data_IF_786667490114
#
_entry.id   IF_786667490114
#
_cell.length_a   1.000
_cell.length_b   1.000
_cell.length_c   1.000
_cell.angle_alpha   90.00
_cell.angle_beta   90.00
_cell.angle_gamma   90.00
#
_symmetry.space_group_name_H-M   'P 1'
#
loop_
_entity.id
_entity.type
_entity.pdbx_description
1 polymer ?
#
# COMPACT_ATOMS: atom_id res chain seq x y z
N UNK A 1 7.32 0.79 -26.39
CA UNK A 1 6.51 -0.46 -26.76
C UNK A 1 5.22 -0.49 -25.50
N UNK A 2 4.20 -0.30 -25.32
CA UNK A 2 2.95 -0.59 -26.45
C UNK A 2 1.78 0.43 -25.75
N UNK A 3 1.79 2.08 -25.92
CA UNK A 3 0.81 2.95 -25.66
C UNK A 3 0.10 2.78 -27.12
N UNK A 4 0.05 2.17 -27.79
CA UNK A 4 -0.88 2.31 -29.64
C UNK A 4 -2.01 0.75 -29.36
N UNK A 5 -1.99 0.09 -28.36
CA UNK A 5 -2.63 -1.42 -28.97
C UNK A 5 -4.57 -0.63 -28.25
N UNK A 6 -4.73 -0.24 -27.41
CA UNK A 6 -5.72 0.04 -26.72
C UNK A 6 -6.96 1.37 -27.17
N UNK A 7 -6.01 2.79 -27.65
CA UNK A 7 -6.67 3.38 -28.22
C UNK A 7 -7.38 3.15 -29.34
N UNK A 8 -7.56 2.57 -30.39
CA UNK A 8 -8.27 2.19 -31.38
C UNK A 8 -9.46 1.45 -30.64
N UNK A 9 -9.16 0.30 -29.17
CA UNK A 9 -10.44 -0.23 -28.93
C UNK A 9 -11.34 0.49 -28.24
N UNK A 10 -11.11 1.60 -27.40
CA UNK A 10 -11.68 2.34 -26.85
C UNK A 10 -12.43 3.62 -28.17
N UNK A 11 -11.71 3.76 -29.09
CA UNK A 11 -12.40 4.13 -30.51
C UNK A 11 -13.49 3.80 -30.43
N UNK A 12 -13.66 2.21 -30.69
CA UNK A 12 -15.18 1.72 -31.04
C UNK A 12 -16.30 1.17 -29.99
N UNK A 13 -15.39 1.23 -28.85
CA UNK A 13 -16.31 1.28 -28.00
C UNK A 13 -17.14 2.94 -27.55
N UNK A 14 -16.31 3.50 -27.76
CA UNK A 14 -17.04 4.90 -27.68
C UNK A 14 -18.01 5.00 -28.89
N UNK A 15 -18.25 5.06 -29.77
CA UNK A 15 -18.69 4.91 -31.07
C UNK A 15 -19.55 4.20 -30.80
N UNK A 16 -19.49 2.73 -30.48
CA UNK A 16 -20.44 2.13 -30.24
C UNK A 16 -21.36 1.96 -29.03
N UNK A 17 -21.43 3.20 -27.69
CA UNK A 17 -21.92 3.77 -26.81
C UNK A 17 -22.55 5.06 -27.25
N UNK A 18 -21.86 5.89 -27.77
CA UNK A 18 -21.83 7.28 -27.74
C UNK A 18 -21.93 8.36 -29.17
N UNK A 19 -21.91 7.26 -30.21
CA UNK A 19 -21.86 7.21 -31.54
C UNK A 19 -20.59 8.62 -31.99
N UNK A 20 -20.41 8.28 -33.92
CA UNK A 20 -19.20 8.78 -34.16
C UNK A 20 -18.28 10.70 -33.43
N UNK A 21 -19.67 11.08 -32.97
CA UNK A 21 -19.31 12.31 -32.93
C UNK A 21 -18.34 12.53 -31.59
N UNK A 22 -18.57 11.71 -30.43
CA UNK A 22 -17.56 11.18 -29.25
C UNK A 22 -16.39 10.69 -29.54
N UNK A 23 -16.57 9.53 -30.33
CA UNK A 23 -15.03 9.26 -30.68
C UNK A 23 -14.65 9.61 -31.21
N UNK A 24 -14.98 11.38 -32.24
CA UNK A 24 -13.99 12.13 -32.71
C UNK A 24 -13.11 12.87 -32.07
N UNK A 25 -13.72 13.35 -30.94
CA UNK A 25 -13.39 13.98 -29.71
C UNK A 25 -12.05 13.35 -28.96
N UNK A 26 -12.21 12.25 -29.29
CA UNK A 26 -10.88 11.21 -28.28
C UNK A 26 -9.83 11.19 -29.11
N UNK A 27 -10.08 11.86 -30.02
CA UNK A 27 -8.97 12.41 -30.94
C UNK A 27 -7.98 13.56 -30.90
N UNK A 28 -8.84 14.25 -30.24
CA UNK A 28 -8.33 15.62 -29.28
C UNK A 28 -7.71 15.27 -28.19
N UNK A 29 -7.97 14.12 -27.57
CA UNK A 29 -6.71 13.65 -26.62
C UNK A 29 -5.18 13.70 -26.76
N UNK A 30 -4.52 14.47 -26.31
CA UNK A 30 -2.84 14.21 -26.69
C UNK A 30 -2.72 12.75 -25.69
N UNK A 31 -1.98 12.17 -26.28
CA UNK A 31 -1.58 11.05 -25.87
C UNK A 31 0.11 11.09 -25.48
N UNK A 32 0.43 12.11 -26.05
CA UNK A 32 2.31 11.98 -25.96
C UNK A 32 2.32 11.44 -24.34
N UNK A 33 3.70 11.33 -24.09
CA UNK A 33 4.19 10.72 -23.08
C UNK A 33 4.21 11.67 -22.28
N UNK A 34 5.16 13.12 -22.82
CA UNK A 34 4.85 14.21 -21.80
C UNK A 34 3.45 14.67 -21.28
N UNK A 35 2.56 14.55 -22.23
CA UNK A 35 1.41 14.99 -21.59
C UNK A 35 0.66 13.93 -20.70
N UNK A 36 0.78 12.90 -20.69
CA UNK A 36 0.51 11.62 -19.53
C UNK A 36 1.68 12.05 -18.44
N UNK A 37 2.97 12.10 -18.35
CA UNK A 37 3.74 12.41 -17.71
C UNK A 37 2.99 13.91 -16.67
N UNK A 38 2.83 15.07 -17.39
CA UNK A 38 2.15 15.71 -16.89
C UNK A 38 0.98 15.92 -15.84
N UNK A 39 -0.24 14.99 -16.73
CA UNK A 39 -1.48 14.60 -15.89
C UNK A 39 -0.97 13.94 -14.59
N UNK A 40 0.28 13.02 -15.09
CA UNK A 40 0.59 12.30 -13.91
C UNK A 40 0.61 12.89 -12.18
N UNK A 41 1.47 14.01 -12.42
CA UNK A 41 2.05 14.94 -11.79
C UNK A 41 0.93 15.87 -11.48
N UNK A 42 0.11 16.59 -12.00
CA UNK A 42 -0.82 16.94 -11.73
C UNK A 42 -1.69 16.54 -10.91
N UNK A 43 -2.12 15.27 -11.23
CA UNK A 43 -3.22 14.59 -9.81
C UNK A 43 -2.26 14.27 -8.86
N UNK A 44 -1.54 13.92 -8.90
CA UNK A 44 -0.36 13.17 -7.47
C UNK A 44 -0.07 14.93 -7.03
N UNK A 45 -0.08 16.03 -7.53
CA UNK A 45 0.02 17.25 -6.53
C UNK A 45 -1.53 17.62 -6.32
N UNK A 46 -2.51 17.01 -7.04
CA UNK A 46 -4.04 17.91 -6.32
C UNK A 46 -3.81 16.53 -5.43
N UNK A 47 -3.71 15.36 -5.06
CA UNK A 47 -3.48 14.21 -4.23
C UNK A 47 -3.29 14.89 -2.93
N UNK A 48 -1.83 15.25 -2.99
CA UNK A 48 -1.10 15.66 -1.75
C UNK A 48 -1.54 17.25 -0.92
N UNK A 49 -1.76 18.47 -2.30
CA UNK A 49 -2.77 19.64 -1.89
C UNK A 49 -3.82 19.06 -0.83
N UNK A 50 -4.67 18.04 -1.30
CA UNK A 50 -6.11 17.04 -0.69
C UNK A 50 -5.42 16.88 0.70
N UNK A 51 -4.67 15.87 0.78
CA UNK A 51 -3.99 15.09 2.16
C UNK A 51 -3.54 16.29 2.77
N UNK A 52 -2.84 17.29 2.62
CA UNK A 52 -2.10 18.10 3.19
C UNK A 52 -3.34 19.18 3.85
N UNK A 53 -3.84 19.56 3.13
CA UNK A 53 -5.22 20.24 4.05
C UNK A 53 -6.29 19.90 4.97
N UNK A 54 -5.97 17.92 4.63
CA UNK A 54 -6.96 17.87 5.78
C UNK A 54 -6.03 16.95 6.96
N UNK A 55 -4.58 17.28 6.71
CA UNK A 55 -3.30 16.97 8.05
C UNK A 55 -3.39 17.79 8.79
N UNK A 56 -3.20 18.84 8.23
CA UNK A 56 -2.81 20.08 8.72
C UNK A 56 -3.47 20.65 10.31
N UNK A 57 -4.84 20.39 10.43
CA UNK A 57 -5.69 20.33 11.92
C UNK A 57 -5.79 18.85 12.54
N UNK A 58 -5.20 17.86 12.18
CA UNK A 58 -5.61 16.39 12.36
C UNK A 58 -4.32 16.00 13.01
N UNK A 59 -4.41 15.27 14.33
CA UNK A 59 -3.38 14.13 14.12
C UNK A 59 -3.60 13.19 13.37
N UNK A 60 -2.84 12.23 13.08
CA UNK A 60 -2.33 11.35 12.53
C UNK A 60 -1.64 10.23 12.69
N UNK A 61 -1.34 9.20 12.58
CA UNK A 61 -0.19 7.53 12.04
C UNK A 61 0.46 7.76 10.61
N UNK A 62 1.09 6.64 11.49
CA UNK A 62 2.19 7.08 10.09
C UNK A 62 2.80 5.12 9.81
N UNK A 63 2.02 4.37 9.09
CA UNK A 63 2.67 2.88 8.53
C UNK A 63 3.77 3.28 7.50
N UNK A 64 4.49 2.45 7.68
CA UNK A 64 6.01 2.48 6.86
C UNK A 64 6.24 1.00 6.97
N UNK A 65 7.01 1.14 5.31
CA UNK A 65 7.31 -0.32 5.16
C UNK A 65 7.92 -0.10 4.05
N UNK A 66 9.05 -1.67 4.12
CA UNK A 66 10.82 -0.95 3.12
C UNK A 66 9.79 -2.57 1.84
N UNK A 67 10.50 -1.85 0.68
CA UNK A 67 10.19 -2.60 -0.32
C UNK A 67 11.58 -2.82 -1.34
N UNK A 68 11.72 -3.77 -2.04
CA UNK A 68 12.85 -3.83 -2.90
C UNK A 68 12.47 -3.45 -4.16
N UNK A 69 13.22 -2.47 -5.01
CA UNK A 69 12.78 -2.71 -6.32
C UNK A 69 13.26 -3.36 -7.02
N UNK A 70 12.80 -3.57 -8.16
CA UNK A 70 13.63 -4.62 -9.53
C UNK A 70 15.03 -4.26 -9.54
N UNK A 71 15.29 -3.24 -9.37
CA UNK A 71 16.79 -2.84 -9.39
C UNK A 71 17.48 -3.20 -8.04
N UNK A 72 16.91 -3.68 -7.31
CA UNK A 72 17.64 -4.01 -5.52
C UNK A 72 17.89 -3.11 -5.00
N UNK A 73 17.09 -2.30 -5.56
CA UNK A 73 16.82 -0.74 -4.69
C UNK A 73 16.06 -1.18 -3.77
N UNK A 74 16.54 -0.17 -1.88
CA UNK A 74 15.50 -0.33 -0.76
C UNK A 74 14.26 1.12 -1.40
N UNK A 75 13.35 0.90 -1.37
CA UNK A 75 12.15 2.19 -1.17
C UNK A 75 11.56 1.79 0.24
N UNK A 76 11.55 2.87 0.53
CA UNK A 76 10.38 3.30 1.48
C UNK A 76 9.20 3.66 1.59
N UNK A 77 7.72 2.94 1.69
CA UNK A 77 6.86 3.16 1.51
C UNK A 77 6.03 3.68 2.90
N UNK A 78 5.36 4.91 2.79
CA UNK A 78 4.58 5.20 3.82
C UNK A 78 3.72 5.70 3.49
N UNK A 79 2.49 5.39 4.25
CA UNK A 79 1.17 5.49 4.40
C UNK A 79 0.70 6.54 5.49
N UNK A 80 -0.38 7.15 5.36
CA UNK A 80 -0.66 8.56 6.12
C UNK A 80 -2.29 7.91 7.07
N UNK A 81 -2.16 7.50 8.25
CA UNK A 81 -4.07 7.38 8.70
C UNK A 81 -4.40 8.43 9.76
N UNK A 82 -5.37 8.56 8.93
CA UNK A 82 -5.87 10.00 9.73
C UNK A 82 -7.67 9.64 9.82
N UNK A 83 -7.97 11.18 10.69
CA UNK A 83 -9.22 11.14 10.67
C UNK A 83 -10.33 11.85 9.98
N UNK A 84 -11.16 11.60 9.26
CA UNK A 84 -11.92 12.25 8.14
C UNK A 84 -13.55 12.05 8.88
N UNK A 85 -14.20 13.10 8.79
CA UNK A 85 -16.07 13.14 9.26
C UNK A 85 -15.79 11.99 9.98
N UNK A 86 -15.13 11.29 11.07
CA UNK A 86 -15.44 10.22 11.72
C UNK A 86 -15.09 9.06 11.69
N UNK A 87 -14.31 9.37 9.83
CA UNK A 87 -14.27 8.00 9.67
C UNK A 87 -12.23 7.85 9.52
N UNK A 88 -11.99 6.48 9.51
CA UNK A 88 -9.89 6.57 9.51
C UNK A 88 -9.92 6.70 8.01
N UNK A 89 -9.52 7.62 7.36
CA UNK A 89 -8.67 7.60 5.97
C UNK A 89 -7.39 6.94 5.94
N UNK A 90 -6.96 5.99 5.55
CA UNK A 90 -5.72 5.57 4.80
C UNK A 90 -5.21 5.95 3.54
N UNK A 91 -4.54 6.82 3.11
CA UNK A 91 -3.68 7.15 2.59
C UNK A 91 -2.57 6.91 1.85
N UNK A 92 -2.18 6.79 0.88
CA UNK A 92 -0.81 6.47 0.39
C UNK A 92 -0.16 8.07 0.80
N UNK A 93 1.33 8.32 1.01
CA UNK A 93 1.81 9.38 1.78
C UNK A 93 3.08 9.36 0.36
N UNK A 94 3.95 9.05 0.52
CA UNK A 94 5.19 8.90 -0.35
C UNK A 94 5.87 7.61 -0.41
N UNK A 95 6.62 7.75 -1.68
CA UNK A 95 7.63 6.34 -1.94
C UNK A 95 8.86 7.12 -1.37
N UNK A 96 9.56 7.25 -1.15
CA UNK A 96 11.47 7.43 -1.53
C UNK A 96 12.24 6.27 -1.24
N UNK A 97 13.34 6.16 -2.50
CA UNK A 97 14.53 5.54 -2.38
C UNK A 97 15.21 5.97 -1.22
N UNK A 98 15.89 5.06 -0.55
CA UNK A 98 16.77 5.05 0.59
C UNK A 98 18.02 4.80 -0.19
N UNK A 99 19.29 5.99 0.76
CA UNK A 99 20.59 5.56 0.68
C UNK A 99 20.42 4.18 1.26
N UNK A 100 21.72 3.49 0.23
CA UNK A 100 22.53 2.55 1.07
C UNK A 100 22.75 2.18 2.45
N UNK A 101 22.63 3.37 2.94
CA UNK A 101 23.29 3.21 4.79
C UNK A 101 21.83 2.94 5.42
N UNK A 102 22.03 1.41 6.13
CA UNK A 102 21.83 1.52 6.80
C UNK A 102 21.68 1.86 8.30
N UNK A 103 20.99 2.81 8.00
CA UNK A 103 20.76 4.06 9.72
C UNK A 103 19.65 4.74 9.61
N UNK A 104 18.79 4.97 11.15
CA UNK A 104 17.77 5.04 11.29
C UNK A 104 18.10 6.83 11.11
N UNK A 105 18.88 7.25 11.57
CA UNK A 105 18.94 8.99 11.29
C UNK A 105 18.41 9.22 9.14
N UNK A 106 19.25 8.48 8.76
CA UNK A 106 18.76 8.55 7.16
C UNK A 106 17.19 8.75 6.52
N UNK A 107 16.65 7.66 7.38
CA UNK A 107 14.87 7.45 7.48
C UNK A 107 14.51 8.39 7.89
N UNK A 108 14.99 9.14 9.37
CA UNK A 108 14.56 9.91 10.00
C UNK A 108 14.61 11.75 9.39
N UNK A 109 15.53 11.62 8.72
CA UNK A 109 15.86 13.27 7.98
C UNK A 109 15.13 13.08 6.46
N UNK A 110 14.92 12.25 5.80
CA UNK A 110 14.02 11.80 4.80
C UNK A 110 12.75 11.80 4.79
N UNK A 111 11.78 11.49 5.72
CA UNK A 111 10.44 11.69 5.91
C UNK A 111 10.71 13.34 7.00
N UNK A 112 11.12 13.32 7.65
CA UNK A 112 11.14 14.52 8.31
C UNK A 112 11.54 15.95 7.11
N UNK A 113 12.13 15.53 6.10
CA UNK A 113 12.12 16.74 4.72
C UNK A 113 11.00 16.84 4.16
N UNK A 114 10.15 15.32 4.00
CA UNK A 114 8.86 14.89 3.37
C UNK A 114 8.01 16.03 4.42
N UNK A 115 7.68 15.69 5.54
CA UNK A 115 7.04 16.24 6.78
C UNK A 115 7.42 17.87 6.50
N UNK A 116 8.28 18.36 6.38
CA UNK A 116 8.38 19.57 6.21
C UNK A 116 7.78 20.38 4.73
N UNK A 117 8.20 19.76 3.63
CA UNK A 117 7.60 19.69 2.45
C UNK A 117 5.95 20.20 2.51
N UNK A 118 5.79 19.17 3.33
CA UNK A 118 3.98 18.47 3.55
C UNK A 118 3.26 20.14 4.93
N UNK A 119 4.23 20.93 5.31
CA UNK A 119 4.27 21.94 6.89
C UNK A 119 3.69 20.88 6.90
N UNK A 120 3.91 19.33 7.69
CA UNK A 120 3.64 18.67 9.13
C UNK A 120 4.49 18.60 10.01
N UNK A 121 4.35 18.26 11.05
CA UNK A 121 5.01 18.16 11.88
C UNK A 121 4.68 16.65 12.93
N UNK A 122 5.89 16.19 13.52
CA UNK A 122 6.15 14.97 14.40
C UNK A 122 5.23 15.19 15.42
N UNK A 123 5.21 16.59 16.06
CA UNK A 123 3.93 16.89 16.74
C UNK A 123 2.73 16.30 17.16
N UNK A 124 2.10 16.39 15.77
CA UNK A 124 0.93 15.76 15.43
C UNK A 124 0.55 14.02 14.96
N UNK A 125 1.84 13.68 14.89
CA UNK A 125 2.46 12.31 14.65
C UNK A 125 1.83 11.12 16.16
N UNK A 126 0.46 11.01 16.14
CA UNK A 126 0.36 9.84 17.25
C UNK A 126 0.98 8.72 17.37
N UNK A 127 0.90 8.12 16.36
CA UNK A 127 1.76 7.15 15.77
C UNK A 127 2.52 6.44 14.85
N UNK A 128 3.37 5.28 14.98
CA UNK A 128 4.08 4.79 13.86
C UNK A 128 3.97 3.21 13.62
N UNK A 129 4.02 2.46 12.97
CA UNK A 129 3.71 1.44 12.62
C UNK A 129 4.44 1.16 11.53
N UNK A 130 5.49 0.38 11.74
CA UNK A 130 6.76 -0.17 10.70
C UNK A 130 6.64 -1.92 10.57
N UNK A 131 7.20 -2.30 9.89
CA UNK A 131 7.77 -3.61 9.70
C UNK A 131 8.82 -3.75 10.47
N UNK A 132 9.05 -4.85 10.84
CA UNK A 132 10.67 -5.52 11.91
C UNK A 132 11.15 -6.55 10.63
N UNK A 133 11.19 -5.82 9.25
CA UNK A 133 12.03 -6.83 8.58
C UNK A 133 13.63 -7.00 9.20
N UNK A 134 13.96 -8.32 9.18
CA UNK A 134 15.20 -8.85 10.45
C UNK A 134 16.78 -7.56 9.83
N UNK A 135 16.77 -6.75 8.48
CA UNK A 135 17.42 -6.36 8.25
C UNK A 135 17.10 -4.68 8.87
N UNK A 136 16.49 -4.48 9.35
CA UNK A 136 16.01 -3.19 9.34
C UNK A 136 15.58 -2.69 11.13
N UNK A 137 15.95 -3.57 11.92
CA UNK A 137 15.22 -3.47 13.43
C UNK A 137 16.20 -2.92 14.13
N UNK A 138 17.41 -2.67 13.64
CA UNK A 138 17.82 -1.87 14.70
C UNK A 138 18.08 -0.13 13.97
N UNK A 139 17.78 -0.23 12.61
CA UNK A 139 17.54 1.37 12.09
C UNK A 139 16.73 1.93 12.47
N UNK A 140 15.34 0.85 12.39
CA UNK A 140 13.77 1.54 12.92
C UNK A 140 14.52 1.66 14.14
N UNK A 141 14.71 1.03 15.44
CA UNK A 141 15.05 1.49 17.04
C UNK A 141 15.92 2.95 16.93
N UNK A 142 16.70 3.16 16.04
CA UNK A 142 17.50 4.36 16.02
C UNK A 142 16.27 5.60 15.57
N UNK A 143 15.32 5.17 14.61
CA UNK A 143 14.29 5.95 14.12
C UNK A 143 13.13 6.41 14.99
N UNK A 144 13.14 4.98 15.35
CA UNK A 144 11.78 5.57 16.56
C UNK A 144 12.26 6.60 17.54
N UNK A 145 13.59 6.64 18.15
CA UNK A 145 14.45 7.29 19.06
C UNK A 145 14.34 8.82 18.55
N UNK A 146 14.37 8.76 17.28
CA UNK A 146 14.57 10.04 16.72
C UNK A 146 13.21 11.16 16.97
N UNK A 147 12.32 10.08 16.72
CA UNK A 147 10.82 11.15 17.01
C UNK A 147 10.62 11.01 17.83
N UNK A 148 10.60 9.99 19.09
CA UNK A 148 10.08 10.21 20.05
C UNK A 148 10.81 11.30 20.81
N UNK A 149 11.95 11.80 20.22
CA UNK A 149 12.73 13.10 20.82
C UNK A 149 11.55 14.56 20.20
N UNK A 150 11.22 14.11 19.44
CA UNK A 150 10.42 15.38 18.61
C UNK A 150 9.27 15.57 19.34
N UNK A 151 8.32 14.05 19.43
CA UNK A 151 6.95 13.70 20.05
C UNK A 151 7.19 12.32 21.40
N UNK A 152 7.05 13.07 22.31
CA UNK A 152 7.63 12.18 23.74
C UNK A 152 6.21 11.09 23.83
N UNK A 153 5.06 11.43 23.59
CA UNK A 153 3.43 11.08 23.34
C UNK A 153 3.37 9.62 22.34
N UNK A 154 4.51 9.51 21.12
CA UNK A 154 4.27 8.31 20.35
C UNK A 154 3.83 7.42 20.46
N UNK A 155 3.20 6.87 19.96
CA UNK A 155 2.86 5.13 20.04
C UNK A 155 3.75 4.34 19.34
N UNK A 156 4.50 3.50 19.23
CA UNK A 156 4.91 2.82 18.28
C UNK A 156 4.53 1.65 18.13
N UNK A 157 4.75 0.87 17.14
CA UNK A 157 3.46 -0.54 16.71
C UNK A 157 4.43 -1.37 15.61
N UNK A 158 4.00 -2.84 15.89
CA UNK A 158 4.49 -3.34 15.19
C UNK A 158 3.63 -3.94 13.68
N UNK A 159 3.86 -3.76 12.30
CA UNK A 159 2.68 -4.26 11.50
C UNK A 159 2.21 -5.89 12.06
N UNK A 160 0.93 -5.48 12.22
CA UNK A 160 0.03 -6.75 12.61
C UNK A 160 0.27 -8.16 11.72
N UNK A 161 0.27 -7.70 10.32
CA UNK A 161 0.38 -8.74 9.70
C UNK A 161 1.75 -9.35 9.49
N UNK A 162 2.93 -8.79 9.80
CA UNK A 162 3.83 -9.71 10.11
C UNK A 162 4.10 -10.46 11.65
N UNK A 163 3.73 -9.65 12.66
CA UNK A 163 3.28 -10.40 13.74
C UNK A 163 2.72 -11.46 13.34
N UNK A 164 1.55 -12.22 12.81
CA UNK A 164 0.61 -13.23 12.64
C UNK A 164 1.69 -13.99 11.93
N UNK A 165 2.20 -13.53 11.15
CA UNK A 165 3.76 -14.65 9.96
C UNK A 165 4.46 -14.91 11.19
N UNK A 166 4.88 -14.14 11.83
CA UNK A 166 6.40 -14.39 13.17
C UNK A 166 5.51 -15.40 14.00
N UNK A 167 4.18 -15.22 14.22
CA UNK A 167 3.67 -16.20 15.47
C UNK A 167 3.62 -17.71 14.72
N UNK A 168 3.09 -17.79 13.64
CA UNK A 168 2.74 -18.70 12.73
C UNK A 168 4.21 -19.43 12.56
N UNK A 169 5.93 -18.81 12.30
CA UNK A 169 6.98 -19.19 12.39
C UNK A 169 7.14 -20.39 13.37
N UNK A 170 6.36 -19.58 15.04
CA UNK A 170 6.80 -20.23 16.40
C UNK A 170 5.46 -21.06 16.74
N UNK A 171 4.88 -21.58 15.87
CA UNK A 171 3.84 -22.50 16.42
C UNK A 171 4.39 -24.10 16.51
N UNK A 172 3.52 -24.95 17.66
CA UNK A 172 4.14 -26.11 17.31
C UNK A 172 3.73 -27.10 16.45
N UNK A 173 4.30 -28.14 16.11
CA UNK A 173 4.68 -28.77 15.12
C UNK A 173 3.04 -28.82 14.25
N UNK A 174 2.40 -30.02 15.88
CA UNK A 174 0.92 -30.47 15.20
C UNK A 174 -0.06 -29.17 15.19
N UNK A 175 0.04 -28.12 15.38
CA UNK A 175 -0.32 -26.76 14.54
C UNK A 175 0.02 -26.06 13.24
N UNK A 176 1.30 -26.49 13.35
CA UNK A 176 1.95 -26.40 11.87
C UNK A 176 1.46 -27.23 10.90
N UNK A 177 1.37 -28.56 11.17
CA UNK A 177 0.92 -29.67 10.19
C UNK A 177 -0.65 -29.21 9.74
N UNK A 178 -1.35 -28.47 10.56
CA UNK A 178 -2.92 -28.39 10.42
C UNK A 178 -2.83 -27.06 9.37
N UNK A 179 -1.90 -26.00 9.40
CA UNK A 179 -1.87 -24.79 8.51
C UNK A 179 -1.38 -25.34 7.46
N UNK A 180 -0.50 -26.36 7.07
CA UNK A 180 0.44 -26.63 6.11
C UNK A 180 -0.79 -27.39 5.15
N UNK A 181 -1.53 -28.01 6.00
CA UNK A 181 -2.88 -29.06 5.16
C UNK A 181 -4.12 -27.50 4.91
N UNK A 182 -4.02 -26.92 5.49
CA UNK A 182 -5.18 -25.73 5.24
C UNK A 182 -4.61 -24.82 3.72
N UNK A 183 -3.52 -24.60 4.03
CA UNK A 183 -2.68 -23.91 3.04
C UNK A 183 -2.77 -25.04 1.93
N UNK A 184 -2.45 -25.97 1.37
CA UNK A 184 -2.66 -26.88 0.58
C UNK A 184 -3.78 -26.95 0.03
N UNK A 185 -4.85 -26.69 0.84
CA UNK A 185 -6.32 -27.11 0.70
C UNK A 185 -6.97 -25.70 -0.03
N UNK A 186 -6.74 -24.05 0.37
CA UNK A 186 -7.03 -23.47 -0.38
C UNK A 186 -6.14 -23.15 -1.86
N UNK A 187 -4.17 -23.48 -2.06
CA UNK A 187 -4.08 -23.42 -2.85
C UNK A 187 -4.59 -24.23 -4.50
N UNK A 188 -5.37 -25.55 -3.58
CA UNK A 188 -5.59 -26.32 -4.59
C UNK A 188 -7.36 -26.00 -5.22
N UNK A 189 -8.21 -25.23 -4.03
CA UNK A 189 -8.88 -24.17 -4.55
C UNK A 189 -9.03 -23.20 -5.61
N UNK A 190 -7.98 -22.67 -5.54
CA UNK A 190 -7.44 -21.22 -5.91
C UNK A 190 -6.40 -21.76 -7.45
N UNK A 191 -6.35 -22.84 -7.80
CA UNK A 191 -5.20 -23.45 -8.96
C UNK A 191 -6.17 -23.67 -10.33
N UNK A 192 -7.40 -23.42 -10.00
CA UNK A 192 -8.28 -23.23 -11.06
C UNK A 192 -9.88 -22.56 -10.89
N UNK A 193 -10.25 -21.44 -11.26
CA UNK A 193 -11.38 -20.85 -11.51
C UNK A 193 -12.70 -21.76 -11.05
N UNK A 194 -13.06 -22.68 -11.91
CA UNK A 194 -13.94 -23.80 -11.76
C UNK A 194 -14.17 -24.14 -9.77
N UNK A 195 -12.85 -24.60 -9.60
CA UNK A 195 -12.85 -25.00 -7.98
C UNK A 195 -13.48 -24.23 -7.34
N UNK A 196 -12.45 -22.36 -7.53
CA UNK A 196 -12.94 -21.38 -6.65
C UNK A 196 -14.76 -21.01 -7.24
N UNK A 197 -15.33 -21.21 -7.86
CA UNK A 197 -17.19 -21.07 -7.77
C UNK A 197 -17.82 -22.35 -7.28
N UNK A 198 -17.19 -23.47 -7.41
CA UNK A 198 -17.65 -24.92 -7.12
C UNK A 198 -17.95 -24.81 -5.44
N UNK A 199 -16.42 -24.23 -4.67
CA UNK A 199 -15.70 -23.64 -3.61
C UNK A 199 -17.31 -22.83 -2.93
N UNK A 200 -17.20 -21.47 -3.73
CA UNK A 200 -18.30 -20.73 -3.47
C UNK A 200 -19.84 -21.12 -3.43
N UNK A 201 -20.67 -21.66 -3.93
CA UNK A 201 -21.26 -22.05 -4.05
C UNK A 201 -22.02 -23.16 -2.82
N UNK A 202 -20.80 -24.36 -2.04
CA UNK A 202 -20.67 -24.76 -1.12
C UNK A 202 -21.04 -23.82 -0.09
N UNK A 203 -20.00 -23.16 -0.60
CA UNK A 203 -20.43 -21.84 1.22
C UNK A 203 -21.73 -21.45 1.49
N UNK A 204 -21.63 -20.98 -0.29
CA UNK A 204 -23.32 -20.26 0.22
C UNK A 204 -24.76 -21.56 0.71
N UNK A 205 -24.41 -22.62 0.15
CA UNK A 205 -25.67 -23.71 0.56
C UNK A 205 -25.34 -24.35 1.78
N UNK A 206 -23.89 -23.92 2.55
CA UNK A 206 -23.92 -24.04 4.20
C UNK A 206 -24.50 -22.51 4.88
N UNK A 207 -25.07 -21.71 4.08
CA UNK A 207 -25.07 -20.41 4.86
C UNK A 207 -24.16 -19.30 5.33
N UNK A 208 -22.68 -20.02 5.09
CA UNK A 208 -21.32 -19.29 5.22
C UNK A 208 -21.13 -17.68 4.90
N UNK A 209 -21.04 -16.65 6.34
CA UNK A 209 -20.99 -15.22 5.75
C UNK A 209 -19.60 -15.18 4.59
N UNK A 210 -18.17 -16.17 4.61
CA UNK A 210 -17.48 -15.59 4.21
C UNK A 210 -17.54 -17.28 2.65
N UNK A 211 -17.80 -16.85 1.82
CA UNK A 211 -18.00 -17.45 0.11
C UNK A 211 -16.58 -17.19 -0.63
N UNK A 212 -15.98 -16.30 -0.58
CA UNK A 212 -14.68 -16.76 -1.34
C UNK A 212 -12.99 -16.83 -0.22
N UNK A 213 -12.21 -17.17 -0.30
CA UNK A 213 -10.79 -17.51 -0.04
C UNK A 213 -9.80 -16.10 -0.43
N UNK A 214 -8.93 -16.08 0.35
CA UNK A 214 -7.99 -15.24 -0.22
C UNK A 214 -6.93 -16.46 -0.16
N UNK A 215 -5.96 -15.63 -1.32
CA UNK A 215 -4.61 -16.78 -1.84
C UNK A 215 -3.89 -16.81 -0.55
N UNK A 216 -3.00 -17.62 -0.37
CA UNK A 216 -2.02 -17.50 0.36
C UNK A 216 -0.64 -17.32 0.05
N UNK A 217 -0.25 -15.28 0.04
CA UNK A 217 0.92 -15.36 -0.10
C UNK A 217 1.88 -15.44 1.04
N UNK A 218 3.09 -15.75 0.46
CA UNK A 218 4.00 -15.39 2.17
C UNK A 218 4.60 -14.38 1.79
N UNK A 219 4.17 -13.81 2.84
CA UNK A 219 4.33 -12.09 3.28
C UNK A 219 6.02 -12.27 3.69
N UNK A 220 6.84 -11.57 2.78
CA UNK A 220 8.25 -11.61 3.04
C UNK A 220 8.82 -11.00 4.01
#
# INVERSE_FOLDING_TARGET
MSNESNVPTCKKMVKSMFGEKAEKELNNIPLSNDTIRRRILDISKNIEDNVQKKLKNSNFALTMDESSDISNKSQLLAFVHFIDENEIINQFLCCKEMSTTTRGQDIFDLITGYLKEMNLSWRSCVGICTDEAPCMTGCIKEFISFVEKENPNLICTHCFPHREVLVSKKLQEDLKVVLYQVVGMINYIKSKPLKSCLFEQLCKEMDSQHVKLLMHTEVC
#
